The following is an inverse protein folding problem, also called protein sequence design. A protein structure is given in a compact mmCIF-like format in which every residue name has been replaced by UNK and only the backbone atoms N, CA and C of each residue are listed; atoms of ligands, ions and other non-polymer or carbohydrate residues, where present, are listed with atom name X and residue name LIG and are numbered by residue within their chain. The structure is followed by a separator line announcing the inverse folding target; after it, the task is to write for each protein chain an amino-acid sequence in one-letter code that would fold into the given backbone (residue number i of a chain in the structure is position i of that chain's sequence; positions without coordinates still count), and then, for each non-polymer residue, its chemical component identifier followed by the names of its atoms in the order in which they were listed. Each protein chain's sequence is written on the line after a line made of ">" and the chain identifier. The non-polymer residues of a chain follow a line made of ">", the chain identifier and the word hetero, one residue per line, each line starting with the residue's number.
data_IF_544319979101
#
_entry.id   IF_544319979101
#
_cell.length_a   1.000
_cell.length_b   1.000
_cell.length_c   1.000
_cell.angle_alpha   90.00
_cell.angle_beta   90.00
_cell.angle_gamma   90.00
#
_symmetry.space_group_name_H-M   'P 1'
#
loop_
_entity.id
_entity.type
_entity.pdbx_description
1 polymer ?
#
# COMPACT_ATOMS: atom_id res chain seq x y z
N UNK A 1 -22.50 5.09 65.59
CA UNK A 1 -21.60 4.70 64.69
C UNK A 1 -21.52 4.33 63.58
N UNK A 2 -22.62 3.42 62.88
CA UNK A 2 -22.98 2.80 61.77
C UNK A 2 -23.22 3.72 60.70
N UNK A 3 -23.75 4.98 61.10
CA UNK A 3 -24.03 6.37 59.46
C UNK A 3 -22.65 6.30 58.72
N UNK A 4 -21.29 6.09 59.42
CA UNK A 4 -20.53 6.70 58.50
C UNK A 4 -19.94 5.77 57.73
N UNK A 5 -19.79 4.51 57.98
CA UNK A 5 -19.37 3.54 57.81
C UNK A 5 -19.68 2.82 56.13
N UNK A 6 -21.37 3.40 56.27
CA UNK A 6 -22.25 3.24 54.75
C UNK A 6 -21.25 4.07 53.68
N UNK A 7 -21.66 5.59 54.38
CA UNK A 7 -20.74 6.55 53.26
C UNK A 7 -19.37 6.21 52.90
N UNK A 8 -18.71 6.09 53.08
CA UNK A 8 -17.52 5.18 52.93
C UNK A 8 -17.20 4.12 52.06
N UNK A 9 -17.89 3.12 52.44
CA UNK A 9 -18.36 2.14 51.74
C UNK A 9 -18.76 2.44 50.16
N UNK A 10 -20.06 3.55 49.74
CA UNK A 10 -20.18 4.22 48.75
C UNK A 10 -19.44 4.79 48.20
N UNK A 11 -18.82 5.61 48.63
CA UNK A 11 -17.72 6.41 47.88
C UNK A 11 -16.52 5.45 47.71
N UNK A 12 -16.24 4.57 47.92
CA UNK A 12 -15.14 3.69 47.83
C UNK A 12 -15.84 2.82 46.41
N UNK A 13 -16.69 2.29 46.54
CA UNK A 13 -17.55 1.49 45.22
C UNK A 13 -17.72 3.03 43.81
N UNK A 14 -17.88 3.60 44.14
CA UNK A 14 -18.02 4.55 43.15
C UNK A 14 -16.40 4.90 42.64
N UNK A 15 -15.42 5.05 43.23
CA UNK A 15 -14.43 5.75 42.56
C UNK A 15 -13.87 3.72 42.34
N UNK A 16 -14.14 2.89 42.30
CA UNK A 16 -13.65 1.86 41.74
C UNK A 16 -14.33 1.51 40.68
N UNK A 17 -15.62 2.07 40.36
CA UNK A 17 -16.10 1.72 39.32
C UNK A 17 -15.71 3.27 38.46
N UNK A 18 -15.98 4.00 38.63
CA UNK A 18 -14.94 5.46 37.90
C UNK A 18 -13.40 4.53 37.54
N UNK A 19 -12.55 3.72 38.33
CA UNK A 19 -11.68 3.63 37.70
C UNK A 19 -11.58 2.47 36.88
N UNK A 20 -12.62 1.68 36.74
CA UNK A 20 -12.70 0.59 35.95
C UNK A 20 -13.26 1.00 34.56
N UNK A 21 -14.27 2.07 34.44
CA UNK A 21 -14.44 2.49 33.32
C UNK A 21 -13.53 3.38 32.72
N UNK A 22 -12.61 4.16 33.23
CA UNK A 22 -11.22 4.20 32.59
C UNK A 22 -10.48 3.74 31.70
N UNK A 23 -10.49 2.22 32.18
CA UNK A 23 -9.40 1.29 31.37
C UNK A 23 -9.58 0.97 30.34
N UNK A 24 -11.37 1.13 30.19
CA UNK A 24 -11.62 0.11 29.10
C UNK A 24 -11.69 1.10 27.24
N UNK A 25 -10.96 2.29 27.62
CA UNK A 25 -10.31 3.53 26.70
C UNK A 25 -9.52 3.67 25.93
N UNK A 26 -8.51 2.71 26.38
CA UNK A 26 -7.27 2.38 26.45
C UNK A 26 -6.50 1.19 25.29
N UNK A 27 -7.73 0.54 24.71
CA UNK A 27 -7.67 -0.48 23.49
C UNK A 27 -7.63 0.52 22.46
N UNK A 28 -6.54 0.62 22.18
CA UNK A 28 -5.78 1.19 20.81
C UNK A 28 -6.66 0.53 19.54
N UNK A 29 -7.85 0.14 19.38
CA UNK A 29 -8.20 0.50 18.26
C UNK A 29 -6.63 0.25 16.80
N UNK A 30 -6.24 -0.67 16.73
CA UNK A 30 -5.30 -0.83 15.39
C UNK A 30 -6.72 -0.44 14.65
N UNK A 31 -7.00 0.30 13.84
CA UNK A 31 -8.08 0.47 12.76
C UNK A 31 -7.33 0.00 11.50
N UNK A 32 -8.04 -1.47 11.21
CA UNK A 32 -7.86 -2.13 10.35
C UNK A 32 -7.69 -1.29 9.59
N UNK A 33 -6.19 -1.08 8.55
CA UNK A 33 -5.55 -0.16 7.61
C UNK A 33 -6.20 -1.22 6.09
N UNK A 34 -7.15 -2.10 5.92
CA UNK A 34 -7.52 -2.24 4.64
C UNK A 34 -8.10 -1.90 3.83
N UNK A 35 -9.17 -0.70 4.48
CA UNK A 35 -9.94 -0.11 3.83
C UNK A 35 -8.92 1.17 3.27
N UNK A 36 -8.45 1.48 4.12
CA UNK A 36 -7.08 2.38 4.07
C UNK A 36 -5.78 2.43 2.60
N UNK A 37 -5.66 0.67 2.98
CA UNK A 37 -5.19 0.12 1.37
C UNK A 37 -5.73 0.04 0.23
N UNK A 38 -6.98 -0.40 0.05
CA UNK A 38 -7.92 -0.43 -0.99
C UNK A 38 -7.89 1.12 -1.46
N UNK A 39 -8.79 1.90 -0.60
CA UNK A 39 -8.48 3.38 -1.05
C UNK A 39 -7.62 3.94 -1.45
N UNK A 40 -6.07 3.68 -1.39
CA UNK A 40 -4.54 3.69 -1.82
C UNK A 40 -4.46 3.01 -3.37
N UNK A 41 -5.20 2.17 -3.73
CA UNK A 41 -5.18 1.61 -4.86
C UNK A 41 -6.04 1.96 -6.15
N UNK A 42 -7.65 2.40 -5.41
CA UNK A 42 -8.24 3.22 -6.02
C UNK A 42 -7.83 4.22 -6.41
N UNK A 43 -7.32 5.22 -5.69
CA UNK A 43 -6.49 6.84 -6.11
C UNK A 43 -5.69 5.93 -7.12
N UNK A 44 -4.70 5.73 -6.83
CA UNK A 44 -3.64 4.88 -7.88
C UNK A 44 -3.91 4.97 -8.99
N UNK A 45 -5.08 4.00 -9.52
CA UNK A 45 -5.48 3.35 -10.59
C UNK A 45 -6.30 4.83 -11.29
N UNK A 46 -6.88 5.67 -10.42
CA UNK A 46 -7.74 6.89 -11.15
C UNK A 46 -6.36 7.76 -11.49
N UNK A 47 -5.18 7.90 -10.83
CA UNK A 47 -4.47 8.90 -11.30
C UNK A 47 -3.85 8.38 -12.52
N UNK A 48 -3.84 7.22 -12.74
CA UNK A 48 -3.13 6.28 -13.83
C UNK A 48 -4.31 6.61 -14.93
N UNK A 49 -5.38 6.56 -14.33
CA UNK A 49 -6.56 6.52 -15.78
C UNK A 49 -6.42 7.94 -16.18
N UNK A 50 -6.80 8.88 -15.29
CA UNK A 50 -6.79 10.37 -15.48
C UNK A 50 -5.21 10.77 -16.62
N UNK A 51 -4.19 10.77 -16.21
CA UNK A 51 -3.40 10.71 -16.99
C UNK A 51 -2.85 10.24 -18.23
N UNK A 52 -3.37 8.96 -18.59
CA UNK A 52 -3.90 8.43 -19.73
C UNK A 52 -4.76 9.15 -20.35
N UNK A 53 -5.78 9.67 -19.85
CA UNK A 53 -6.62 10.08 -20.90
C UNK A 53 -6.31 11.61 -21.40
N UNK A 54 -5.04 12.02 -20.69
CA UNK A 54 -5.35 13.73 -20.39
C UNK A 54 -3.62 13.70 -20.77
N UNK A 55 -3.07 13.14 -21.14
CA UNK A 55 -1.35 13.60 -21.18
C UNK A 55 -1.11 12.76 -22.71
N UNK A 56 -0.37 13.61 -23.41
CA UNK A 56 0.03 13.16 -24.55
C UNK A 56 1.33 12.29 -24.42
N UNK A 57 2.07 11.39 -25.17
CA UNK A 57 2.96 10.15 -24.89
C UNK A 57 4.06 11.24 -24.94
N UNK A 58 4.69 12.00 -24.61
CA UNK A 58 6.32 12.87 -24.23
C UNK A 58 6.77 12.68 -23.03
N UNK A 59 7.61 14.17 -22.85
CA UNK A 59 8.41 13.85 -22.02
C UNK A 59 7.93 14.00 -20.77
N UNK A 60 6.38 14.02 -20.38
CA UNK A 60 5.67 14.59 -19.47
C UNK A 60 5.07 13.07 -18.68
N UNK A 61 4.80 12.26 -19.81
CA UNK A 61 4.49 10.98 -19.14
C UNK A 61 5.88 10.39 -18.29
N UNK A 62 7.15 10.58 -18.68
CA UNK A 62 8.16 10.19 -17.94
C UNK A 62 8.07 10.64 -16.73
N UNK A 63 8.02 11.95 -16.64
CA UNK A 63 7.92 12.50 -14.86
C UNK A 63 6.70 12.41 -14.51
N UNK A 64 5.91 12.08 -14.76
CA UNK A 64 4.23 11.53 -14.12
C UNK A 64 4.62 10.71 -13.51
N UNK A 65 5.20 9.49 -14.24
CA UNK A 65 5.39 8.01 -14.09
C UNK A 65 6.48 8.08 -12.70
N UNK A 66 7.40 8.82 -12.36
CA UNK A 66 8.27 9.33 -11.45
C UNK A 66 7.66 9.75 -10.48
N UNK A 67 6.63 10.68 -10.51
CA UNK A 67 5.90 10.97 -9.62
C UNK A 67 4.72 10.38 -9.05
N UNK A 68 4.31 8.83 -9.43
CA UNK A 68 3.34 8.33 -9.18
C UNK A 68 4.38 7.19 -8.30
N UNK A 69 5.70 6.72 -9.04
CA UNK A 69 6.82 5.81 -8.11
C UNK A 69 7.13 6.30 -6.91
N UNK A 70 7.60 7.90 -6.85
CA UNK A 70 7.55 8.03 -5.79
C UNK A 70 6.58 8.17 -4.22
N UNK A 71 5.43 8.02 -4.84
CA UNK A 71 4.39 8.28 -3.81
C UNK A 71 3.90 7.14 -3.44
N UNK A 72 3.58 5.66 -4.47
CA UNK A 72 3.15 4.74 -3.63
C UNK A 72 3.73 3.50 -3.68
N UNK A 73 5.14 3.92 -4.04
CA UNK A 73 6.63 2.48 -4.35
C UNK A 73 7.91 2.88 -3.34
N UNK A 74 8.09 2.59 -2.52
CA UNK A 74 9.51 2.76 -1.60
C UNK A 74 10.53 1.89 -2.66
N UNK A 75 10.79 2.53 -3.72
CA UNK A 75 11.39 1.87 -4.63
C UNK A 75 13.04 1.30 -4.19
N UNK A 76 13.46 2.27 -3.17
CA UNK A 76 15.39 1.77 -3.09
C UNK A 76 14.69 0.51 -2.30
N UNK A 77 13.89 0.47 -1.55
CA UNK A 77 13.26 -1.35 -0.79
C UNK A 77 13.05 -1.97 -2.13
N UNK A 78 12.41 -2.03 -2.99
CA UNK A 78 12.43 -2.65 -3.93
C UNK A 78 13.51 -3.51 -4.39
N UNK A 79 14.22 -2.14 -4.89
CA UNK A 79 15.79 -2.34 -5.73
C UNK A 79 16.24 -3.54 -4.88
N UNK A 80 16.87 -2.76 -4.02
CA UNK A 80 17.43 -3.83 -3.07
C UNK A 80 16.85 -5.29 -2.75
N UNK A 81 15.61 -5.30 -2.87
CA UNK A 81 15.09 -6.84 -2.86
C UNK A 81 15.48 -7.80 -4.37
N UNK A 82 15.02 -7.04 -5.59
CA UNK A 82 15.45 -7.51 -6.43
C UNK A 82 16.96 -8.30 -6.62
N UNK A 83 18.22 -8.11 -5.90
CA UNK A 83 19.06 -8.17 -6.05
C UNK A 83 19.31 -8.85 -4.53
N UNK A 84 18.83 -9.10 -3.66
CA UNK A 84 18.72 -10.02 -2.77
C UNK A 84 20.17 -9.41 -1.92
N UNK A 85 20.82 -10.77 -1.58
CA UNK A 85 22.03 -10.98 -0.88
C UNK A 85 23.21 -10.20 -1.28
N UNK A 86 22.97 -9.82 -2.93
CA UNK A 86 23.89 -8.64 -3.85
C UNK A 86 24.11 -7.32 -2.92
N UNK A 87 22.99 -7.10 -2.97
CA UNK A 87 22.37 -5.54 -1.84
C UNK A 87 23.48 -5.41 -1.04
N UNK A 88 23.33 -6.21 0.08
CA UNK A 88 24.73 -6.68 1.55
C UNK A 88 26.07 -6.51 0.77
N UNK A 89 26.70 -6.58 0.07
CA UNK A 89 27.66 -7.10 -0.21
C UNK A 89 28.27 -5.92 -1.17
N UNK A 90 27.37 -5.25 -1.59
CA UNK A 90 27.95 -3.82 -3.02
C UNK A 90 28.52 -2.88 -2.15
N UNK A 91 29.19 -2.09 -2.41
CA UNK A 91 29.58 -1.01 -1.93
C UNK A 91 28.73 0.80 -2.36
N UNK A 92 28.59 1.25 -1.74
CA UNK A 92 28.01 2.48 -2.05
C UNK A 92 27.62 3.10 -3.38
N UNK A 93 28.51 2.92 -3.84
CA UNK A 93 28.55 3.53 -5.59
C UNK A 93 27.97 2.87 -6.00
N UNK A 94 28.26 1.64 -6.01
CA UNK A 94 27.48 0.39 -6.80
C UNK A 94 26.10 0.57 -6.47
N UNK A 95 25.78 0.89 -5.29
CA UNK A 95 24.27 0.92 -4.93
C UNK A 95 23.58 1.94 -5.29
N UNK A 96 24.27 2.97 -5.53
CA UNK A 96 23.76 4.20 -6.23
C UNK A 96 23.58 3.69 -7.52
N UNK A 97 24.68 3.53 -8.53
CA UNK A 97 24.34 3.04 -9.73
C UNK A 97 23.24 1.95 -10.04
N UNK A 98 23.24 0.86 -9.28
CA UNK A 98 21.90 0.27 -9.18
C UNK A 98 20.52 1.26 -8.89
N UNK A 99 20.80 1.84 -7.84
CA UNK A 99 19.14 2.23 -7.39
C UNK A 99 18.57 3.20 -8.80
N UNK A 100 19.99 4.29 -9.49
CA UNK A 100 19.93 4.92 -10.63
C UNK A 100 19.22 4.21 -11.91
N UNK A 101 19.97 2.99 -12.28
CA UNK A 101 18.99 1.96 -13.44
C UNK A 101 17.84 1.51 -12.78
N UNK A 102 17.95 1.18 -11.84
CA UNK A 102 16.53 0.23 -11.62
C UNK A 102 15.11 1.12 -11.88
N UNK A 103 15.64 2.46 -11.24
CA UNK A 103 14.44 3.91 -11.58
C UNK A 103 14.03 3.64 -12.61
N UNK A 104 15.10 4.28 -13.47
CA UNK A 104 15.04 4.45 -14.62
C UNK A 104 14.13 3.95 -15.33
N UNK A 105 14.65 2.43 -15.27
CA UNK A 105 13.83 1.40 -15.98
C UNK A 105 12.15 1.01 -15.68
N UNK A 106 12.26 1.87 -14.39
CA UNK A 106 10.44 1.18 -13.84
C UNK A 106 10.01 2.17 -14.29
N UNK A 107 10.63 3.44 -14.53
CA UNK A 107 9.79 4.44 -14.53
C UNK A 107 9.41 4.43 -16.41
N UNK A 108 10.65 4.05 -17.38
CA UNK A 108 10.18 3.98 -18.66
C UNK A 108 9.23 2.84 -18.78
N UNK A 109 9.09 1.61 -17.81
CA UNK A 109 8.12 0.17 -17.81
C UNK A 109 6.83 0.80 -17.81
N UNK A 110 6.60 1.98 -16.72
CA UNK A 110 5.35 2.38 -16.75
C UNK A 110 5.07 3.51 -17.65
N UNK A 111 6.21 4.49 -18.14
CA UNK A 111 5.64 5.66 -19.32
C UNK A 111 5.32 4.78 -20.33
N UNK A 112 5.76 3.35 -20.84
CA UNK A 112 5.75 2.66 -22.08
C UNK A 112 4.57 1.79 -22.20
N UNK A 113 4.10 1.80 -20.64
CA UNK A 113 2.47 1.06 -20.58
C UNK A 113 1.52 2.09 -20.49
N UNK A 114 1.53 3.06 -20.45
CA UNK A 114 0.78 4.36 -20.19
C UNK A 114 -0.86 3.94 -21.10
N UNK A 115 -0.21 3.89 -22.60
CA UNK A 115 -1.44 3.71 -23.61
C UNK A 115 -2.62 2.95 -23.43
N UNK A 116 -1.70 1.44 -23.05
CA UNK A 116 -2.59 -0.18 -22.63
C UNK A 116 -3.42 0.57 -21.08
N UNK A 117 -2.99 1.16 -20.34
CA UNK A 117 -3.74 1.98 -19.41
C UNK A 117 -5.22 2.65 -19.33
N UNK A 118 -5.62 3.40 -20.52
CA UNK A 118 -6.62 3.80 -21.33
C UNK A 118 -7.92 2.68 -21.38
N UNK A 119 -7.16 1.52 -21.58
CA UNK A 119 -8.15 0.18 -21.80
C UNK A 119 -8.57 -0.36 -21.20
N UNK A 120 -8.13 0.44 -19.94
CA UNK A 120 -8.19 -0.85 -19.14
C UNK A 120 -9.53 -0.31 -17.98
N UNK A 121 -10.33 -0.83 -17.39
CA UNK A 121 -11.14 -0.76 -16.42
C UNK A 121 -10.65 -1.77 -14.71
N UNK A 122 -10.09 -0.93 -14.09
CA UNK A 122 -10.44 -1.31 -12.48
C UNK A 122 -11.62 -2.10 -11.79
N UNK A 123 -11.65 -3.15 -10.85
CA UNK A 123 -12.91 -3.49 -10.48
C UNK A 123 -12.07 -3.80 -9.32
N UNK A 124 -12.16 -3.28 -8.02
CA UNK A 124 -12.08 -3.59 -6.47
C UNK A 124 -13.16 -5.11 -6.42
N UNK A 125 -12.22 -5.85 -5.35
CA UNK A 125 -12.96 -7.41 -5.37
C UNK A 125 -12.82 -7.64 -3.63
N UNK A 126 -11.61 -7.38 -3.13
CA UNK A 126 -11.56 -7.69 -1.81
C UNK A 126 -10.21 -6.95 -1.48
N UNK A 127 -10.12 -6.63 0.21
CA UNK A 127 -8.84 -6.14 0.71
C UNK A 127 -8.52 -6.74 2.35
N UNK A 128 -7.70 -7.67 2.43
CA UNK A 128 -7.21 -8.42 3.37
C UNK A 128 -6.10 -8.27 3.62
N UNK A 129 -6.20 -8.33 5.70
CA UNK A 129 -4.50 -8.47 6.33
C UNK A 129 -3.97 -10.07 6.02
N UNK A 130 -2.72 -10.05 5.75
CA UNK A 130 -1.87 -11.30 5.48
C UNK A 130 -0.57 -11.17 6.29
N UNK A 131 -0.99 -11.97 7.82
CA UNK A 131 -0.35 -12.01 8.65
C UNK A 131 -0.24 -10.59 9.26
N UNK A 132 1.02 -9.77 10.05
CA UNK A 132 1.55 -8.76 10.75
C UNK A 132 1.58 -7.54 10.43
N UNK A 133 2.01 -7.69 8.80
CA UNK A 133 2.68 -6.67 7.94
C UNK A 133 2.47 -6.71 6.92
N UNK A 134 1.45 -7.06 6.18
CA UNK A 134 0.60 -7.28 5.11
C UNK A 134 -0.83 -6.47 4.53
N UNK A 135 -1.06 -6.11 3.61
CA UNK A 135 -2.57 -6.37 3.59
C UNK A 135 -1.97 -6.71 2.28
N UNK A 136 -2.89 -7.54 1.54
CA UNK A 136 -3.48 -8.15 -0.02
C UNK A 136 -4.54 -6.98 -0.73
N UNK A 137 -4.63 -6.65 -1.41
CA UNK A 137 -5.84 -5.48 -2.11
C UNK A 137 -5.78 -6.63 -3.34
N UNK A 138 -6.97 -7.06 -3.48
CA UNK A 138 -7.50 -7.97 -5.13
C UNK A 138 -8.54 -6.72 -5.63
N UNK A 139 -8.35 -6.93 -7.11
CA UNK A 139 -9.24 -6.74 -8.09
C UNK A 139 -8.99 -7.52 -9.60
N UNK A 140 -9.79 -7.02 -10.59
CA UNK A 140 -9.60 -7.40 -11.74
C UNK A 140 -9.75 -6.40 -12.88
N UNK A 141 -8.87 -6.45 -13.52
CA UNK A 141 -8.73 -5.26 -14.76
C UNK A 141 -9.45 -6.69 -15.70
N UNK A 142 -10.35 -5.66 -16.51
CA UNK A 142 -10.91 -5.96 -17.73
C UNK A 142 -10.74 -4.65 -18.87
N UNK A 143 -10.04 -5.67 -20.01
CA UNK A 143 -9.66 -4.60 -21.58
C UNK A 143 -11.01 -4.23 -22.13
N UNK A 144 -11.39 -3.10 -22.10
CA UNK A 144 -12.63 -2.65 -22.76
C UNK A 144 -12.55 -3.22 -24.46
N UNK A 145 -11.48 -2.98 -25.03
CA UNK A 145 -11.07 -3.25 -25.94
C UNK A 145 -11.62 -4.99 -26.52
N UNK A 146 -11.56 -5.16 -25.53
CA UNK A 146 -11.76 -7.18 -25.83
C UNK A 146 -10.51 -7.53 -26.06
N UNK A 147 -9.90 -7.79 -26.38
CA UNK A 147 -8.22 -7.80 -26.84
C UNK A 147 -7.81 -8.54 -26.01
N UNK A 148 -7.69 -8.67 -24.55
CA UNK A 148 -7.18 -9.44 -23.82
C UNK A 148 -8.38 -10.04 -22.90
N UNK A 149 -8.05 -10.83 -22.14
CA UNK A 149 -10.16 -11.41 -21.02
C UNK A 149 -9.16 -10.73 -19.80
N UNK A 150 -10.30 -10.44 -19.11
CA UNK A 150 -10.39 -10.02 -17.59
C UNK A 150 -9.04 -10.97 -16.75
N UNK A 151 -8.29 -9.91 -16.33
CA UNK A 151 -7.21 -10.56 -15.39
C UNK A 151 -7.36 -10.51 -13.82
N UNK A 152 -6.99 -11.54 -13.28
CA UNK A 152 -6.58 -10.83 -11.69
C UNK A 152 -5.73 -10.15 -11.52
N UNK A 153 -5.57 -9.05 -10.26
CA UNK A 153 -4.38 -8.46 -9.90
C UNK A 153 -4.85 -8.27 -8.57
N UNK A 154 -3.65 -8.68 -7.99
CA UNK A 154 -3.08 -8.80 -6.51
C UNK A 154 -2.05 -7.57 -6.11
N UNK A 155 -2.65 -6.62 -4.96
CA UNK A 155 -1.27 -5.76 -4.86
C UNK A 155 -1.22 -5.95 -3.51
N UNK A 156 0.32 -6.03 -3.37
CA UNK A 156 0.51 -6.76 -1.40
C UNK A 156 1.53 -4.97 -1.13
N UNK A 157 0.56 -4.67 -0.32
CA UNK A 157 0.94 -3.55 0.34
C UNK A 157 1.89 -4.15 1.89
N UNK A 158 2.69 -2.95 1.99
CA UNK A 158 3.46 -3.08 3.00
C UNK A 158 2.82 -2.27 4.16
N UNK A 159 2.30 -2.63 5.32
CA UNK A 159 1.84 -2.40 6.34
C UNK A 159 2.43 -2.20 7.84
N UNK A 160 3.14 -1.16 8.23
CA UNK A 160 4.01 -1.17 9.10
C UNK A 160 3.70 0.26 10.08
N UNK A 161 3.42 -0.68 11.53
CA UNK A 161 2.71 0.10 12.45
C UNK A 161 3.87 1.99 12.50
N UNK A 162 2.72 2.96 12.18
CA UNK A 162 3.53 4.03 12.98
C UNK A 162 3.63 4.69 10.71
N UNK A 163 4.08 4.21 10.09
CA UNK A 163 4.58 4.41 8.77
C UNK A 163 3.58 4.57 7.96
N UNK A 164 3.91 4.73 6.63
CA UNK A 164 2.87 5.32 5.40
C UNK A 164 2.82 3.30 4.77
N UNK A 165 1.55 3.91 3.97
CA UNK A 165 1.04 2.06 3.48
C UNK A 165 2.16 2.48 2.48
N UNK A 166 2.69 1.21 1.67
CA UNK A 166 3.26 1.56 0.48
C UNK A 166 3.45 0.30 -0.23
N UNK A 167 3.28 0.29 -2.04
CA UNK A 167 3.05 -0.85 -2.50
C UNK A 167 4.40 -1.64 -2.63
N UNK A 168 4.34 -2.76 -2.51
CA UNK A 168 5.49 -3.75 -2.46
C UNK A 168 5.78 -4.71 -3.66
N UNK A 169 4.51 -5.24 -3.83
CA UNK A 169 4.51 -5.80 -5.05
C UNK A 169 3.23 -5.89 -5.63
N UNK A 170 3.39 -6.36 -7.22
CA UNK A 170 2.09 -5.91 -7.64
C UNK A 170 2.32 -7.86 -8.78
N UNK A 171 0.88 -8.62 -8.36
CA UNK A 171 0.93 -9.61 -9.35
C UNK A 171 -0.02 -10.03 -9.97
N UNK A 172 -0.07 -10.34 -11.17
CA UNK A 172 -1.18 -10.52 -12.18
C UNK A 172 -1.15 -12.18 -12.33
N UNK A 173 -2.13 -12.41 -12.83
CA UNK A 173 -2.50 -14.07 -12.29
C UNK A 173 -1.77 -15.24 -12.00
N UNK A 174 -1.95 -14.89 -10.59
CA UNK A 174 -1.00 -15.06 -9.19
C UNK A 174 0.77 -14.96 -9.52
N UNK A 175 1.24 -14.41 -10.73
CA UNK A 175 2.62 -14.09 -10.98
C UNK A 175 3.06 -12.90 -10.62
N UNK A 176 4.11 -13.01 -9.41
CA UNK A 176 4.40 -11.84 -9.06
C UNK A 176 5.53 -10.91 -9.82
N UNK A 177 5.15 -9.54 -10.28
CA UNK A 177 6.16 -8.90 -11.23
C UNK A 177 7.71 -8.32 -10.41
N UNK A 178 7.46 -8.47 -8.79
CA UNK A 178 8.62 -8.30 -7.90
C UNK A 178 9.44 -10.07 -8.32
N UNK A 179 9.26 -11.23 -8.27
CA UNK A 179 9.84 -12.30 -7.68
C UNK A 179 10.25 -13.25 -9.41
N UNK A 180 9.95 -12.49 -10.69
CA UNK A 180 10.09 -13.19 -11.91
C UNK A 180 11.27 -13.18 -12.46
#
# INVERSE_FOLDING_TARGET
>A
MHRHLHKCRVALMRILVALALGFMLTGGAYADRTDEAAKMIETLVAEIQDIAATVAIDDNIYKQSDDIIDRYFKYETLASFTIGPYWRNASDDQRQRYLKTFRAVVVELAANNFEYFRSLEYMFQSSEKKGKNWIIVNGIVHDKTGKYPDAMVSWRIKDTPGQDLYIFDLSFENVSMLLT
#
